data_IF_996116363914
#
_entry.id   IF_996116363914
#
_cell.length_a   1.000
_cell.length_b   1.000
_cell.length_c   1.000
_cell.angle_alpha   90.00
_cell.angle_beta   90.00
_cell.angle_gamma   90.00
#
_symmetry.space_group_name_H-M   'P 1'
#
loop_
_entity.id
_entity.type
_entity.pdbx_description
1 polymer ?
#
# COMPACT_ATOMS: atom_id res chain seq x y z
N UNK A 1 1.63 -29.30 -18.87
CA UNK A 1 1.40 -30.23 -18.01
C UNK A 1 1.75 -29.96 -16.70
N UNK A 2 1.55 -29.08 -15.99
CA UNK A 2 2.43 -28.62 -14.54
C UNK A 2 2.15 -29.60 -13.88
N UNK A 3 3.24 -30.34 -13.16
CA UNK A 3 3.48 -31.49 -12.71
C UNK A 3 3.29 -31.00 -11.28
N UNK A 4 2.15 -31.29 -10.47
CA UNK A 4 1.83 -31.23 -9.93
C UNK A 4 2.23 -31.95 -8.11
N UNK A 5 3.63 -32.64 -8.53
CA UNK A 5 4.05 -33.89 -7.57
C UNK A 5 3.62 -32.99 -6.09
N UNK A 6 2.80 -33.50 -5.18
CA UNK A 6 2.78 -32.51 -4.15
C UNK A 6 4.73 -32.20 -3.55
N UNK A 7 4.89 -31.30 -3.26
CA UNK A 7 6.05 -30.92 -2.69
C UNK A 7 6.46 -31.47 -1.38
N UNK A 8 7.32 -32.79 -1.49
CA UNK A 8 7.11 -33.55 -0.40
C UNK A 8 8.49 -32.43 0.69
N UNK A 9 8.34 -32.77 2.22
CA UNK A 9 8.48 -32.24 3.27
C UNK A 9 10.48 -31.93 2.95
N UNK A 10 10.59 -33.21 2.63
CA UNK A 10 12.48 -33.92 2.10
C UNK A 10 12.83 -32.71 1.67
N UNK A 11 11.68 -32.17 0.53
CA UNK A 11 12.22 -31.46 -0.81
C UNK A 11 12.69 -29.76 -1.07
N UNK A 12 12.58 -29.42 0.86
CA UNK A 12 12.52 -28.39 0.84
C UNK A 12 14.04 -27.65 1.70
N UNK A 13 14.47 -26.53 1.04
CA UNK A 13 15.63 -26.05 1.68
C UNK A 13 15.71 -26.66 3.41
N UNK A 14 17.12 -26.71 3.77
CA UNK A 14 17.16 -27.20 5.01
C UNK A 14 16.98 -25.75 6.28
N UNK A 15 17.02 -24.39 5.49
CA UNK A 15 16.85 -23.13 6.49
C UNK A 15 15.09 -23.43 6.61
N UNK A 16 14.46 -23.50 5.28
CA UNK A 16 13.31 -23.87 5.82
C UNK A 16 12.48 -25.18 6.38
N UNK A 17 13.33 -26.21 6.35
CA UNK A 17 12.77 -27.40 7.32
C UNK A 17 13.33 -26.99 8.41
N UNK A 18 14.12 -26.45 9.43
CA UNK A 18 14.86 -26.27 10.40
C UNK A 18 13.91 -25.31 10.66
N UNK A 19 12.96 -23.78 10.34
CA UNK A 19 12.22 -23.46 10.94
C UNK A 19 10.41 -23.59 10.79
N UNK A 20 10.30 -24.45 10.01
CA UNK A 20 9.38 -25.39 10.47
C UNK A 20 9.50 -26.07 11.64
N UNK A 21 10.58 -26.61 11.61
CA UNK A 21 10.45 -27.87 12.63
C UNK A 21 10.73 -27.04 14.26
N UNK A 22 11.08 -25.66 14.01
CA UNK A 22 11.39 -24.87 14.97
C UNK A 22 9.72 -24.16 15.75
N UNK A 23 9.08 -24.03 15.25
CA UNK A 23 7.59 -23.59 15.41
C UNK A 23 6.93 -24.24 16.14
N UNK A 24 6.54 -23.41 17.33
CA UNK A 24 5.39 -23.77 18.20
C UNK A 24 4.49 -23.60 17.61
N UNK A 25 2.95 -24.48 18.47
CA UNK A 25 1.69 -24.43 17.61
C UNK A 25 1.03 -22.71 17.68
N UNK A 26 2.08 -21.62 19.08
CA UNK A 26 1.20 -20.65 19.26
C UNK A 26 1.83 -19.91 18.12
N UNK A 27 3.25 -19.78 17.77
CA UNK A 27 3.83 -18.89 16.67
C UNK A 27 3.68 -19.70 15.05
N UNK A 28 3.08 -20.59 14.75
CA UNK A 28 2.45 -20.99 14.14
C UNK A 28 0.90 -19.92 13.14
N UNK A 29 0.06 -19.95 14.79
CA UNK A 29 -0.91 -19.32 14.27
C UNK A 29 -0.46 -17.56 14.66
N UNK A 30 0.35 -17.07 14.92
CA UNK A 30 1.31 -15.51 14.41
C UNK A 30 1.61 -15.46 13.38
N UNK A 31 2.10 -16.73 12.53
CA UNK A 31 2.78 -16.12 11.78
C UNK A 31 1.50 -16.17 10.27
N UNK A 32 0.26 -17.24 10.70
CA UNK A 32 -0.84 -16.74 9.52
C UNK A 32 -1.39 -15.71 9.97
N UNK A 33 -2.02 -15.21 10.62
CA UNK A 33 -2.47 -14.04 11.45
C UNK A 33 -1.46 -12.37 10.40
N UNK A 34 0.06 -12.73 10.50
CA UNK A 34 0.94 -11.65 10.28
C UNK A 34 0.67 -11.63 8.40
N UNK A 35 0.97 -13.19 8.00
CA UNK A 35 0.39 -13.43 6.69
C UNK A 35 -0.70 -12.58 6.17
N UNK A 36 -1.57 -12.71 6.63
CA UNK A 36 -3.05 -12.25 6.39
C UNK A 36 -3.09 -10.58 6.69
N UNK A 37 -2.38 -10.16 7.50
CA UNK A 37 -2.02 -8.85 7.97
C UNK A 37 -1.50 -8.13 6.43
N UNK A 38 0.26 -8.67 6.41
CA UNK A 38 0.54 -8.14 4.84
C UNK A 38 0.05 -8.32 3.93
N UNK A 39 -1.19 -9.60 3.17
CA UNK A 39 -1.84 -9.34 2.43
C UNK A 39 -2.72 -7.91 2.40
N UNK A 40 -3.28 -7.82 3.51
CA UNK A 40 -4.05 -6.96 3.73
C UNK A 40 -3.85 -5.41 3.82
N UNK A 41 -2.52 -5.24 4.47
CA UNK A 41 -1.76 -3.92 3.86
C UNK A 41 -1.10 -3.98 2.06
N UNK A 42 -0.98 -4.68 1.58
CA UNK A 42 -0.74 -4.79 -0.26
C UNK A 42 -1.75 -4.47 -0.11
N UNK A 43 -2.93 -4.75 -0.18
CA UNK A 43 -4.51 -4.27 -0.39
C UNK A 43 -4.66 -3.04 -0.75
N UNK A 44 -4.26 -2.46 0.28
CA UNK A 44 -5.09 -1.11 0.84
C UNK A 44 -3.53 0.46 0.76
N UNK A 45 -2.41 -0.48 0.71
CA UNK A 45 -1.39 0.53 0.26
C UNK A 45 -1.47 1.62 -0.92
N UNK A 46 -1.44 0.74 -2.17
CA UNK A 46 -1.94 1.13 -3.22
C UNK A 46 -3.08 2.53 -3.15
N UNK A 47 -4.18 2.22 -2.32
CA UNK A 47 -5.38 3.19 -2.02
C UNK A 47 -4.70 4.56 -1.54
N UNK A 48 -4.72 3.84 -0.26
CA UNK A 48 -3.73 5.13 0.36
C UNK A 48 -2.64 6.11 0.06
N UNK A 49 -1.73 5.77 -1.00
CA UNK A 49 -1.13 6.23 -1.78
C UNK A 49 -1.97 7.24 -2.86
N UNK A 50 -2.93 7.05 -3.44
CA UNK A 50 -3.68 8.17 -4.25
C UNK A 50 -4.28 8.49 -3.44
N UNK A 51 -5.21 8.45 -1.84
CA UNK A 51 -5.46 9.37 -1.16
C UNK A 51 -4.70 10.43 -1.06
N UNK A 52 -3.54 10.38 -0.29
CA UNK A 52 -2.28 11.35 -0.30
C UNK A 52 -2.29 12.03 -1.37
N UNK A 53 -1.88 11.22 -2.00
CA UNK A 53 -2.11 12.25 -3.83
C UNK A 53 -2.74 13.04 -3.83
N UNK A 54 -4.31 12.62 -3.44
CA UNK A 54 -5.29 13.44 -4.23
C UNK A 54 -5.30 14.52 -3.01
N UNK A 55 -5.07 14.36 -1.83
CA UNK A 55 -5.42 15.58 -0.98
C UNK A 55 -4.42 16.37 -1.11
N UNK A 56 -2.77 16.17 -1.68
CA UNK A 56 -1.69 17.14 -1.99
C UNK A 56 -2.28 17.53 -3.30
N UNK A 57 -3.06 17.33 -3.89
CA UNK A 57 -3.31 17.92 -5.46
C UNK A 57 -4.75 18.57 -5.27
N UNK A 58 -5.26 18.67 -4.25
CA UNK A 58 -6.36 19.64 -4.02
C UNK A 58 -6.20 20.67 -3.29
N UNK A 59 -4.85 20.59 -2.59
CA UNK A 59 -4.52 21.88 -1.25
C UNK A 59 -3.85 22.59 -2.54
N UNK A 60 -2.88 22.13 -3.34
CA UNK A 60 -2.09 22.98 -4.31
C UNK A 60 -2.85 23.70 -5.12
N UNK A 61 -4.14 22.85 -5.69
CA UNK A 61 -5.20 23.41 -6.47
C UNK A 61 -5.94 24.27 -6.11
N UNK A 62 -6.17 24.48 -4.46
CA UNK A 62 -7.24 25.50 -3.86
C UNK A 62 -6.07 26.89 -3.85
N UNK A 63 -4.68 26.73 -3.56
CA UNK A 63 -3.76 27.95 -3.62
C UNK A 63 -3.74 28.08 -4.75
N UNK A 64 -3.26 27.56 -5.87
CA UNK A 64 -3.27 28.57 -6.75
C UNK A 64 -4.60 28.93 -7.56
N UNK A 65 -5.66 28.02 -7.21
CA UNK A 65 -7.28 28.78 -7.51
C UNK A 65 -7.53 30.54 -6.74
N UNK A 66 -6.56 30.06 -5.71
CA UNK A 66 -6.72 31.67 -5.26
C UNK A 66 -6.22 32.55 -5.97
N UNK A 67 -5.04 32.86 -6.38
CA UNK A 67 -3.79 33.63 -6.83
C UNK A 67 -4.51 34.20 -8.56
N UNK A 68 -4.88 32.94 -8.74
CA UNK A 68 -5.94 32.80 -10.20
C UNK A 68 -7.47 33.76 -10.21
N UNK A 69 -7.68 33.87 -9.15
CA UNK A 69 -9.35 34.62 -8.96
C UNK A 69 -8.73 35.70 -8.33
N UNK A 70 -7.75 36.38 -7.54
CA UNK A 70 -7.17 37.70 -7.20
C UNK A 70 -6.88 38.54 -8.81
N UNK A 71 -5.94 37.52 -9.23
CA UNK A 71 -5.26 38.51 -10.44
C UNK A 71 -6.63 38.74 -11.67
N UNK A 72 -7.63 37.85 -11.50
CA UNK A 72 -8.97 38.27 -12.63
C UNK A 72 -9.99 39.49 -11.91
N UNK A 73 -10.02 39.59 -10.87
CA UNK A 73 -10.72 40.55 -10.26
C UNK A 73 -9.65 42.05 -9.85
N UNK A 74 -8.83 41.86 -9.66
CA UNK A 74 -7.69 43.03 -10.46
C UNK A 74 -7.58 43.86 -11.84
N UNK A 75 -7.20 42.62 -12.81
CA UNK A 75 -8.13 43.10 -14.21
C UNK A 75 -9.16 43.76 -14.03
N UNK A 76 -10.13 43.41 -13.42
CA UNK A 76 -11.44 44.37 -13.52
C UNK A 76 -11.93 45.51 -12.67
N UNK A 77 -10.98 45.35 -11.53
CA UNK A 77 -10.98 47.00 -11.23
C UNK A 77 -9.75 47.93 -11.40
N UNK A 78 -8.85 47.63 -12.31
CA UNK A 78 -8.18 48.41 -13.40
C UNK A 78 -9.05 48.67 -14.52
N UNK A 79 -9.49 48.06 -15.00
CA UNK A 79 -9.81 48.24 -16.60
C UNK A 79 -11.45 49.02 -16.39
N UNK A 80 -11.69 49.52 -15.46
CA UNK A 80 -13.15 50.21 -14.92
C UNK A 80 -12.88 51.69 -14.06
#
# INVERSE_FOLDING_TARGET
>A
MTDQTPKRFEDLPEETKAFLLALRPDEVKTLDDGIRLVRSINTVSAFVKWIIVGILGIAVGIAMFGESISKIVKWFQTSG
#
